data_IF_917383732855
#
_entry.id   IF_917383732855
#
_cell.length_a   1.000
_cell.length_b   1.000
_cell.length_c   1.000
_cell.angle_alpha   90.00
_cell.angle_beta   90.00
_cell.angle_gamma   90.00
#
_symmetry.space_group_name_H-M   'P 1'
#
loop_
_entity.id
_entity.type
_entity.pdbx_description
1 polymer ?
#
# COMPACT_ATOMS: atom_id res chain seq x y z
N UNK A 1 -10.18 -12.63 30.58
CA UNK A 1 -10.43 -11.40 29.32
C UNK A 1 -9.53 -10.99 28.61
N UNK A 2 -9.52 -11.44 27.17
CA UNK A 2 -9.08 -11.05 26.10
C UNK A 2 -9.04 -9.73 26.00
N UNK A 3 -8.70 -8.69 26.19
CA UNK A 3 -9.11 -7.11 25.15
C UNK A 3 -9.32 -7.52 23.94
N UNK A 4 -10.37 -6.92 23.15
CA UNK A 4 -9.81 -6.45 21.83
C UNK A 4 -9.19 -6.07 21.42
N UNK A 5 -7.95 -6.18 20.52
CA UNK A 5 -6.93 -5.65 20.21
C UNK A 5 -7.24 -4.46 19.12
N UNK A 6 -7.04 -3.05 19.68
CA UNK A 6 -8.10 -1.77 19.69
C UNK A 6 -7.80 -2.06 17.60
N UNK A 7 -8.66 -2.19 17.02
CA UNK A 7 -9.04 -1.93 15.20
C UNK A 7 -8.50 -0.35 15.11
N UNK A 8 -6.82 -0.69 14.33
CA UNK A 8 -6.75 0.35 13.78
C UNK A 8 -7.50 1.14 13.17
N UNK A 9 -7.54 2.31 13.07
CA UNK A 9 -8.10 3.29 12.26
C UNK A 9 -7.81 2.83 10.56
N UNK A 10 -8.78 2.69 9.68
CA UNK A 10 -8.86 2.60 8.41
C UNK A 10 -7.85 3.85 7.88
N UNK A 11 -7.84 4.85 7.96
CA UNK A 11 -6.93 5.87 7.35
C UNK A 11 -5.46 5.56 8.14
N UNK A 12 -5.73 5.62 9.39
CA UNK A 12 -3.79 5.22 9.73
C UNK A 12 -3.34 3.76 9.29
N UNK A 13 -4.02 2.47 9.13
CA UNK A 13 -3.42 1.82 8.60
C UNK A 13 -3.17 1.59 6.92
N UNK A 14 -3.78 2.48 6.20
CA UNK A 14 -3.54 2.40 5.17
C UNK A 14 -2.39 3.17 5.06
N UNK A 15 -2.06 4.56 5.64
CA UNK A 15 -1.22 5.08 5.71
C UNK A 15 -0.13 4.62 6.13
N UNK A 16 0.02 3.56 7.00
CA UNK A 16 1.41 3.40 7.28
C UNK A 16 1.92 2.36 6.19
N UNK A 17 1.10 1.58 5.90
CA UNK A 17 1.20 1.08 4.70
C UNK A 17 1.76 1.71 3.62
N UNK A 18 1.27 2.16 3.07
CA UNK A 18 1.37 3.47 1.99
C UNK A 18 2.77 4.04 2.32
N UNK A 19 3.08 4.37 3.42
CA UNK A 19 4.33 4.62 3.51
C UNK A 19 5.43 4.31 3.91
N UNK A 20 5.18 2.83 3.85
CA UNK A 20 6.44 2.09 4.13
C UNK A 20 6.57 1.01 2.80
N UNK A 21 5.51 1.29 1.79
CA UNK A 21 5.88 0.54 0.48
C UNK A 21 6.69 1.77 -0.18
N UNK A 22 6.02 2.82 -0.17
CA UNK A 22 7.09 4.32 -1.00
C UNK A 22 7.99 4.54 -0.69
N UNK A 23 8.48 4.18 0.84
CA UNK A 23 9.89 4.08 1.30
C UNK A 23 11.15 2.97 0.63
N UNK A 24 10.87 1.50 0.79
CA UNK A 24 11.47 0.60 0.49
C UNK A 24 11.58 0.40 -0.97
N UNK A 25 10.37 1.07 -1.90
CA UNK A 25 10.32 1.14 -3.72
C UNK A 25 11.58 2.12 -3.88
N UNK A 26 11.89 3.51 -3.01
CA UNK A 26 12.04 4.12 -3.46
C UNK A 26 13.80 4.30 -3.24
N UNK A 27 13.64 2.99 -2.28
CA UNK A 27 15.44 2.59 -1.74
C UNK A 27 15.93 1.94 -2.69
N UNK A 28 14.69 0.94 -3.28
CA UNK A 28 14.97 0.28 -4.40
C UNK A 28 15.44 1.03 -5.37
N UNK A 29 14.90 1.56 -6.07
CA UNK A 29 15.10 2.76 -7.20
C UNK A 29 16.48 3.29 -7.18
N UNK A 30 16.80 3.70 -6.18
CA UNK A 30 18.24 4.26 -5.42
C UNK A 30 19.32 3.22 -5.49
N UNK A 31 18.81 2.33 -5.70
CA UNK A 31 20.16 1.17 -5.49
C UNK A 31 20.07 0.83 -4.18
N UNK A 32 19.57 1.02 -2.91
CA UNK A 32 20.25 1.45 -1.90
C UNK A 32 19.75 -0.68 -1.02
N UNK A 33 18.61 -0.75 -1.60
CA UNK A 33 18.30 -2.35 -1.14
C UNK A 33 18.28 -2.94 -2.44
N UNK A 34 18.36 -4.95 -2.44
CA UNK A 34 18.37 -5.71 -3.51
C UNK A 34 16.40 -5.84 -4.36
N UNK A 35 16.81 -6.14 -5.24
CA UNK A 35 15.31 -6.80 -5.42
C UNK A 35 14.75 -8.00 -4.46
N UNK A 36 15.54 -8.68 -3.95
CA UNK A 36 15.48 -9.63 -3.35
C UNK A 36 14.70 -9.49 -1.69
N UNK A 37 15.43 -7.80 -1.23
CA UNK A 37 15.23 -7.20 0.22
C UNK A 37 13.97 -6.37 -0.56
N UNK A 38 13.80 -5.57 -1.49
CA UNK A 38 12.30 -5.18 -2.16
C UNK A 38 11.20 -6.27 -1.96
N UNK A 39 11.21 -7.96 -2.41
CA UNK A 39 10.46 -8.38 -3.09
C UNK A 39 9.77 -9.11 -0.93
N UNK A 40 10.73 -8.75 -0.47
CA UNK A 40 10.50 -9.44 1.23
C UNK A 40 10.00 -8.64 2.02
N UNK A 41 10.39 -6.87 1.65
CA UNK A 41 9.86 -6.16 2.25
C UNK A 41 8.16 -5.76 1.83
N UNK A 42 8.17 -5.87 0.68
CA UNK A 42 6.77 -5.92 0.25
C UNK A 42 5.90 -6.89 0.82
N UNK A 43 6.30 -7.54 0.87
CA UNK A 43 5.46 -9.01 0.99
C UNK A 43 5.15 -9.18 3.11
N UNK A 44 5.93 -8.42 3.94
CA UNK A 44 5.60 -8.17 5.35
C UNK A 44 4.71 -6.79 5.66
N UNK A 45 4.47 -6.20 4.19
CA UNK A 45 3.56 -5.14 4.87
C UNK A 45 2.11 -5.98 4.83
N UNK A 46 1.41 -5.53 6.10
CA UNK A 46 -0.02 -6.49 6.35
C UNK A 46 -1.27 -5.84 5.54
N UNK A 47 -1.11 -6.12 3.47
CA UNK A 47 -2.11 -5.55 2.47
C UNK A 47 -3.32 -6.21 3.21
N UNK A 48 -3.41 -7.40 2.85
CA UNK A 48 -4.29 -8.39 3.16
C UNK A 48 -5.12 -8.79 4.63
N UNK A 49 -4.23 -8.00 5.49
CA UNK A 49 -4.83 -7.89 6.77
C UNK A 49 -5.51 -7.08 7.17
N UNK A 50 -5.15 -5.99 6.00
CA UNK A 50 -5.88 -4.10 6.53
C UNK A 50 -6.92 -4.55 5.09
N UNK A 51 -7.01 -5.45 4.28
CA UNK A 51 -8.15 -5.79 3.54
C UNK A 51 -9.12 -6.35 3.97
N UNK A 52 -9.18 -7.24 4.65
CA UNK A 52 -9.82 -8.13 5.66
C UNK A 52 -10.48 -7.41 6.70
N UNK A 53 -9.99 -6.88 7.37
CA UNK A 53 -10.43 -6.33 8.82
C UNK A 53 -10.81 -5.26 8.34
N UNK A 54 -11.00 -4.60 7.32
CA UNK A 54 -11.92 -3.00 6.90
C UNK A 54 -12.73 -3.96 5.32
N UNK A 55 -13.26 -4.50 5.46
CA UNK A 55 -13.43 -5.08 3.94
C UNK A 55 -15.15 -4.26 4.26
N UNK A 56 -16.08 -4.16 5.19
CA UNK A 56 -17.09 -3.81 5.11
C UNK A 56 -16.97 -2.15 4.27
N UNK A 57 -16.33 -1.68 5.36
CA UNK A 57 -15.98 -0.25 5.02
C UNK A 57 -15.24 0.47 3.44
N UNK A 58 -14.42 -0.54 3.39
CA UNK A 58 -13.54 -0.41 1.97
C UNK A 58 -14.68 -0.55 1.22
N UNK A 59 -15.89 -1.35 0.89
CA UNK A 59 -17.20 -1.90 0.28
C UNK A 59 -18.63 -1.05 0.05
N UNK A 60 -18.19 -0.55 1.31
CA UNK A 60 -19.47 0.76 1.30
C UNK A 60 -19.31 2.04 0.82
N UNK A 61 -18.37 2.38 1.40
CA UNK A 61 -18.51 3.64 1.53
C UNK A 61 -17.34 4.41 0.17
N UNK A 62 -17.98 5.61 -0.40
CA UNK A 62 -17.07 5.75 -1.92
C UNK A 62 -16.13 5.95 -1.75
N UNK A 63 -15.94 7.61 -0.36
CA UNK A 63 -14.77 7.95 -0.23
C UNK A 63 -13.79 7.20 0.32
N UNK A 64 -13.83 6.08 0.29
CA UNK A 64 -12.96 4.47 0.93
C UNK A 64 -12.23 3.97 -0.37
N UNK A 65 -12.75 4.69 -1.77
CA UNK A 65 -11.95 4.15 -3.29
C UNK A 65 -10.63 4.32 -3.11
N UNK A 66 -10.08 6.12 -2.60
CA UNK A 66 -8.71 6.22 -2.47
C UNK A 66 -7.69 5.09 -1.57
N UNK A 67 -8.09 4.70 -0.35
CA UNK A 67 -7.48 3.74 0.49
C UNK A 67 -7.69 1.77 -0.15
N UNK A 68 -8.72 1.75 -1.14
CA UNK A 68 -9.00 0.70 -2.30
C UNK A 68 -7.64 0.54 -3.21
N UNK A 69 -7.48 1.72 -3.45
CA UNK A 69 -6.91 1.88 -4.56
C UNK A 69 -5.28 1.75 -4.13
N UNK A 70 -4.54 2.36 -2.88
CA UNK A 70 -3.44 1.61 -2.81
C UNK A 70 -3.44 0.42 -2.69
N UNK A 71 -4.46 -0.26 -1.31
CA UNK A 71 -4.06 -1.86 -1.31
C UNK A 71 -3.98 -2.58 -2.04
N UNK A 72 -5.09 -2.49 -3.20
CA UNK A 72 -4.73 -3.38 -4.69
C UNK A 72 -3.57 -3.15 -5.82
N UNK A 73 -3.16 -1.80 -5.83
CA UNK A 73 -1.67 -1.43 -6.24
C UNK A 73 -0.88 -2.25 -5.44
N UNK A 74 -0.90 -2.11 -4.44
CA UNK A 74 0.55 -2.86 -3.53
C UNK A 74 0.00 -4.58 -3.31
N UNK A 75 -1.06 -4.90 -3.70
CA UNK A 75 -1.47 -6.17 -3.77
C UNK A 75 -1.14 -6.67 -4.71
N UNK A 76 -1.33 -6.04 -5.98
CA UNK A 76 -0.68 -6.47 -7.48
C UNK A 76 1.09 -6.45 -7.32
N UNK A 77 1.12 -5.71 -6.84
CA UNK A 77 2.71 -5.54 -6.34
C UNK A 77 3.76 -6.84 -5.95
N UNK A 78 3.06 -7.26 -4.63
CA UNK A 78 3.04 -8.70 -4.01
C UNK A 78 3.27 -9.47 -5.05
N UNK A 79 1.92 -10.13 -5.42
CA UNK A 79 2.09 -10.83 -6.38
C UNK A 79 2.88 -10.81 -7.28
N UNK A 80 2.81 -9.66 -8.17
CA UNK A 80 3.52 -9.84 -9.44
C UNK A 80 5.25 -9.15 -9.57
N UNK A 81 5.57 -8.72 -8.44
CA UNK A 81 6.60 -7.98 -8.26
C UNK A 81 7.94 -8.62 -9.34
N UNK A 82 7.86 -9.78 -9.41
CA UNK A 82 8.96 -10.44 -9.16
C UNK A 82 9.34 -10.85 -11.16
N UNK A 83 7.96 -11.19 -11.65
CA UNK A 83 7.18 -11.02 -13.48
C UNK A 83 7.57 -9.54 -13.72
N UNK A 84 7.03 -8.36 -13.41
CA UNK A 84 7.01 -7.08 -13.38
C UNK A 84 8.50 -6.21 -13.93
N UNK A 85 9.40 -6.87 -12.64
CA UNK A 85 10.97 -6.52 -13.06
C UNK A 85 11.55 -7.03 -13.59
N UNK A 86 11.53 -8.46 -14.33
CA UNK A 86 11.76 -9.07 -15.04
C UNK A 86 11.89 -8.80 -16.53
N UNK A 87 10.11 -8.96 -16.85
CA UNK A 87 9.96 -8.38 -18.20
C UNK A 87 9.99 -6.87 -18.71
N UNK A 88 9.54 -6.09 -17.46
CA UNK A 88 9.09 -4.43 -17.56
C UNK A 88 10.80 -3.47 -17.02
N UNK A 89 11.28 -4.52 -16.30
CA UNK A 89 12.19 -3.64 -15.57
C UNK A 89 11.99 -2.95 -14.74
N UNK A 90 12.59 -2.09 -13.76
CA UNK A 90 12.03 -1.25 -13.15
C UNK A 90 10.98 0.29 -13.08
N UNK A 91 10.83 0.46 -14.58
CA UNK A 91 9.91 1.11 -14.77
C UNK A 91 8.51 1.48 -14.71
N UNK A 92 8.06 0.40 -14.15
CA UNK A 92 6.89 -0.13 -13.86
C UNK A 92 6.75 0.11 -12.33
N UNK A 93 7.67 0.43 -11.72
CA UNK A 93 7.24 0.81 -10.17
C UNK A 93 7.13 2.39 -10.15
N UNK A 94 7.59 2.69 -11.01
CA UNK A 94 7.26 4.29 -11.40
C UNK A 94 5.87 4.94 -11.08
N UNK A 95 5.17 4.03 -12.21
CA UNK A 95 3.34 4.14 -12.17
C UNK A 95 3.00 3.68 -10.94
N UNK A 96 2.95 2.58 -10.40
CA UNK A 96 2.69 2.32 -8.86
C UNK A 96 2.72 2.98 -7.77
N UNK A 97 4.12 3.85 -7.49
CA UNK A 97 4.84 5.29 -6.86
C UNK A 97 3.61 5.60 -7.06
N UNK A 98 3.86 6.50 -8.23
CA UNK A 98 2.72 7.35 -8.44
C UNK A 98 1.05 7.80 -8.30
N UNK A 99 0.62 6.71 -8.38
CA UNK A 99 -0.97 5.71 -7.80
C UNK A 99 -0.60 6.08 -6.39
N UNK A 100 0.03 5.30 -5.81
CA UNK A 100 -0.06 5.03 -4.26
C UNK A 100 0.16 6.73 -3.82
N UNK A 101 1.29 7.49 -4.46
CA UNK A 101 1.05 8.51 -3.74
C UNK A 101 -0.04 9.92 -3.94
N UNK A 102 -0.39 9.77 -4.97
CA UNK A 102 -1.79 10.24 -5.20
C UNK A 102 -2.65 9.95 -4.67
N UNK A 103 -3.44 8.87 -4.41
CA UNK A 103 -4.44 8.24 -3.56
C UNK A 103 -4.36 8.49 -2.01
N UNK A 104 -2.61 8.40 -1.95
CA UNK A 104 -2.76 8.94 -0.24
C UNK A 104 -2.97 10.80 0.14
N UNK A 105 -2.26 11.24 -0.75
CA UNK A 105 -3.05 12.81 -1.23
C UNK A 105 -4.59 13.03 -1.01
N UNK A 106 -4.99 11.69 -1.68
CA UNK A 106 -6.39 12.54 -1.55
C UNK A 106 -6.92 12.09 -0.25
N UNK A 107 -6.31 10.92 0.70
CA UNK A 107 -6.96 10.59 1.92
C UNK A 107 -6.88 11.58 2.67
N UNK A 108 -5.66 12.24 3.29
CA UNK A 108 -4.97 13.57 3.54
C UNK A 108 -6.31 14.93 2.90
N UNK A 109 -6.33 14.42 2.07
CA UNK A 109 -7.03 15.97 1.62
C UNK A 109 -8.99 15.91 2.00
N UNK A 110 -8.91 14.82 2.05
CA UNK A 110 -10.19 14.18 2.40
C UNK A 110 -10.39 14.36 3.97
N UNK A 111 -9.38 14.07 4.90
CA UNK A 111 -9.55 14.27 6.31
C UNK A 111 -9.45 15.83 6.84
N UNK A 112 -9.09 16.42 5.91
CA UNK A 112 -8.71 18.06 5.83
C UNK A 112 -10.28 18.42 5.95
N UNK A 113 -11.13 18.41 5.18
CA UNK A 113 -12.46 18.83 4.86
C UNK A 113 -13.81 18.77 5.48
N UNK A 114 -13.47 17.28 6.62
CA UNK A 114 -14.16 16.74 7.97
C UNK A 114 -13.89 17.60 9.27
#
# INVERSE_FOLDING_TARGET
MILPAEKKDLNEAVMEVGKGSLTVIQQFLSGRVSKDDLSMALAALPVREVMSEHWEELTSNSQCVPHWKILQTLQGLIDELGFQLGEYGEATLHEDVKEIAINMKLITEQEQKC
#
